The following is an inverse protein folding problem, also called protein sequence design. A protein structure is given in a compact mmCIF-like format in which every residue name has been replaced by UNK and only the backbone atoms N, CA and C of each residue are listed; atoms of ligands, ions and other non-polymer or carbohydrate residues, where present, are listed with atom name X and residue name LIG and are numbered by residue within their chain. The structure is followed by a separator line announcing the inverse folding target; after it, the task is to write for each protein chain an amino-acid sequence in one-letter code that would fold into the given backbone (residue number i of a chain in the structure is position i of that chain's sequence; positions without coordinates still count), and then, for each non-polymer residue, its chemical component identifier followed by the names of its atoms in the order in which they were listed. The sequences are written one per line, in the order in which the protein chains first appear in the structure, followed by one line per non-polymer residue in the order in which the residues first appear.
data_IF_971832161232
#
_entry.id   IF_971832161232
#
_cell.length_a   1.000
_cell.length_b   1.000
_cell.length_c   1.000
_cell.angle_alpha   90.00
_cell.angle_beta   90.00
_cell.angle_gamma   90.00
#
_symmetry.space_group_name_H-M   'P 1'
#
loop_
_entity.id
_entity.type
_entity.pdbx_description
1 polymer ?
#
# COMPACT_ATOMS: atom_id res chain seq x y z
N UNK A 1 -28.34 -3.70 5.17
CA UNK A 1 -27.07 -2.82 5.81
C UNK A 1 -26.86 -3.19 7.23
N UNK A 2 -25.64 -3.52 7.47
CA UNK A 2 -25.67 -4.05 9.32
C UNK A 2 -25.77 -2.73 9.86
N UNK A 3 -26.40 -2.76 11.00
CA UNK A 3 -25.96 -1.75 11.97
C UNK A 3 -24.59 -0.93 12.56
N UNK A 4 -24.88 0.30 12.71
CA UNK A 4 -24.18 1.13 13.11
C UNK A 4 -22.99 0.67 14.15
N UNK A 5 -23.78 -0.12 14.70
CA UNK A 5 -22.95 -0.93 16.42
C UNK A 5 -22.56 -1.66 16.10
N UNK A 6 -23.12 -2.71 15.37
CA UNK A 6 -22.22 -3.92 14.82
C UNK A 6 -20.93 -3.86 13.72
N UNK A 7 -21.04 -2.98 13.07
CA UNK A 7 -20.18 -2.05 12.31
C UNK A 7 -18.55 -1.89 13.00
N UNK A 8 -19.08 -1.11 14.76
CA UNK A 8 -18.41 -1.02 15.18
C UNK A 8 -16.81 -1.89 15.99
N UNK A 9 -18.09 -2.92 16.59
CA UNK A 9 -18.38 -4.06 17.04
C UNK A 9 -16.92 -5.23 16.56
N UNK A 10 -17.59 -5.17 15.39
CA UNK A 10 -16.89 -6.10 14.18
C UNK A 10 -15.33 -4.92 14.44
N UNK A 11 -14.90 -3.83 14.35
CA UNK A 11 -13.72 -3.58 13.76
C UNK A 11 -12.88 -3.53 15.32
N UNK A 12 -13.71 -3.32 16.13
CA UNK A 12 -12.66 -3.38 17.71
C UNK A 12 -12.47 -4.97 17.63
N UNK A 13 -13.02 -5.94 17.39
CA UNK A 13 -13.28 -7.15 17.52
C UNK A 13 -11.82 -8.04 16.52
N UNK A 14 -11.69 -6.95 15.33
CA UNK A 14 -10.45 -6.92 14.01
C UNK A 14 -9.25 -6.40 14.32
N UNK A 15 -9.50 -4.79 15.00
CA UNK A 15 -8.42 -4.11 14.93
C UNK A 15 -7.27 -4.50 15.60
N UNK A 16 -7.22 -5.30 16.56
CA UNK A 16 -5.98 -5.98 17.15
C UNK A 16 -5.25 -6.36 16.28
N UNK A 17 -5.78 -8.21 15.62
CA UNK A 17 -4.90 -8.64 14.88
C UNK A 17 -4.90 -8.26 13.36
N UNK A 18 -5.78 -7.11 13.06
CA UNK A 18 -4.87 -6.59 11.79
C UNK A 18 -4.11 -5.49 12.09
N UNK A 19 -3.77 -5.11 12.39
CA UNK A 19 -2.86 -3.93 13.60
C UNK A 19 -1.58 -4.33 13.66
N UNK A 20 -1.51 -5.49 14.38
CA UNK A 20 -0.75 -6.39 14.80
C UNK A 20 0.62 -6.80 13.53
N UNK A 21 -0.65 -7.45 12.42
CA UNK A 21 -0.44 -8.19 11.20
C UNK A 21 0.57 -6.73 10.17
N UNK A 22 -0.06 -5.93 10.54
CA UNK A 22 0.58 -4.36 9.93
C UNK A 22 1.37 -4.00 10.34
N UNK A 23 2.06 -4.37 11.56
CA UNK A 23 2.77 -4.02 12.15
C UNK A 23 4.40 -4.58 11.62
N UNK A 24 3.87 -5.80 12.21
CA UNK A 24 5.08 -7.28 11.43
C UNK A 24 5.31 -7.34 9.83
N UNK A 25 5.13 -6.76 8.95
CA UNK A 25 5.19 -6.13 7.58
C UNK A 25 6.43 -5.31 7.38
N UNK A 26 6.53 -4.77 8.27
CA UNK A 26 7.98 -3.83 8.16
C UNK A 26 8.91 -4.41 9.00
N UNK A 27 9.12 -5.17 10.14
CA UNK A 27 10.84 -5.77 10.54
C UNK A 27 10.62 -6.94 9.95
N UNK A 28 9.42 -7.77 9.34
CA UNK A 28 9.52 -9.48 8.98
C UNK A 28 10.61 -8.96 7.37
N UNK A 29 9.53 -7.87 6.60
CA UNK A 29 10.63 -7.59 5.27
C UNK A 29 11.71 -7.00 5.65
N UNK A 30 12.12 -6.32 6.26
CA UNK A 30 13.73 -5.58 6.70
C UNK A 30 14.96 -6.79 7.12
N UNK A 31 13.99 -7.73 8.01
CA UNK A 31 15.08 -8.68 7.99
C UNK A 31 15.12 -9.96 7.54
N UNK A 32 13.97 -10.08 6.51
CA UNK A 32 14.16 -10.80 5.34
C UNK A 32 15.54 -9.84 4.22
N UNK A 33 15.07 -8.65 4.02
CA UNK A 33 16.53 -7.78 2.88
C UNK A 33 17.37 -7.93 3.36
N UNK A 34 17.46 -7.28 4.92
CA UNK A 34 19.08 -7.39 5.78
C UNK A 34 20.04 -8.55 5.52
N UNK A 35 19.31 -9.66 5.98
CA UNK A 35 19.85 -11.30 5.84
C UNK A 35 19.98 -11.75 4.25
N UNK A 36 19.28 -11.24 3.64
CA UNK A 36 19.71 -11.86 2.09
C UNK A 36 20.80 -11.12 1.80
N UNK A 37 20.95 -9.50 2.23
CA UNK A 37 22.34 -8.83 1.74
C UNK A 37 23.15 -9.52 2.50
N UNK A 38 23.18 -9.63 3.67
CA UNK A 38 24.37 -10.03 4.46
C UNK A 38 25.22 -11.17 3.85
N UNK A 39 23.83 -12.35 3.67
CA UNK A 39 24.62 -13.61 3.11
C UNK A 39 24.84 -13.43 1.53
N UNK A 40 24.61 -12.32 0.78
CA UNK A 40 25.19 -12.33 -0.72
C UNK A 40 26.69 -12.13 -0.48
N UNK A 41 26.70 -11.14 0.64
CA UNK A 41 28.13 -10.41 0.62
C UNK A 41 27.84 -8.68 -0.85
N UNK A 42 28.95 -8.28 -0.94
CA UNK A 42 29.35 -7.37 -1.57
C UNK A 42 30.47 -7.75 -2.87
N UNK A 43 29.82 -7.66 -4.59
CA UNK A 43 30.88 -7.94 -5.35
C UNK A 43 32.41 -7.53 -4.96
N UNK A 44 33.55 -8.22 -5.17
CA UNK A 44 34.51 -7.87 -4.74
C UNK A 44 35.02 -7.62 -5.96
N UNK A 45 34.88 -7.69 -6.98
CA UNK A 45 35.31 -7.60 -8.48
C UNK A 45 34.16 -6.52 -9.58
N UNK A 46 33.58 -6.18 -8.53
CA UNK A 46 32.13 -5.46 -9.47
C UNK A 46 31.52 -6.28 -10.79
N UNK A 47 31.88 -6.86 -10.84
CA UNK A 47 31.41 -8.33 -11.44
C UNK A 47 30.06 -8.28 -11.04
N UNK A 48 28.85 -8.64 -12.01
CA UNK A 48 28.00 -9.30 -11.06
C UNK A 48 27.51 -10.55 -10.76
N UNK A 49 28.23 -11.32 -11.74
CA UNK A 49 28.51 -13.11 -11.74
C UNK A 49 29.08 -13.35 -10.54
N UNK A 50 30.65 -12.57 -9.87
CA UNK A 50 30.82 -12.43 -8.89
C UNK A 50 30.08 -13.11 -7.12
N UNK A 51 29.00 -12.82 -7.35
CA UNK A 51 28.04 -13.19 -6.39
C UNK A 51 27.34 -14.38 -6.64
N UNK A 52 27.47 -14.90 -7.78
CA UNK A 52 27.06 -15.89 -8.03
C UNK A 52 27.29 -17.76 -7.03
N UNK A 53 28.68 -17.70 -7.40
CA UNK A 53 29.54 -18.56 -6.18
C UNK A 53 29.27 -18.19 -4.44
N UNK A 54 29.15 -16.80 -4.16
CA UNK A 54 28.35 -16.55 -3.02
C UNK A 54 27.25 -17.24 -2.65
N UNK A 55 26.40 -17.18 -3.36
CA UNK A 55 25.00 -17.60 -3.09
C UNK A 55 24.76 -18.76 -3.02
N UNK A 56 25.97 -19.77 -3.94
CA UNK A 56 26.02 -21.09 -4.02
C UNK A 56 26.30 -21.34 -2.58
N UNK A 57 27.53 -21.33 -2.32
CA UNK A 57 27.64 -21.51 -0.70
C UNK A 57 26.45 -21.20 0.48
N UNK A 58 26.01 -20.26 -0.09
CA UNK A 58 25.02 -19.97 1.00
C UNK A 58 23.63 -20.81 0.99
N UNK A 59 23.33 -21.26 -0.31
CA UNK A 59 22.21 -21.50 -0.46
C UNK A 59 21.13 -22.07 0.47
N UNK A 60 21.33 -22.87 1.35
CA UNK A 60 21.00 -23.46 2.12
C UNK A 60 20.72 -22.11 3.26
N UNK A 61 21.00 -20.99 3.86
CA UNK A 61 21.13 -20.03 4.54
C UNK A 61 20.26 -19.11 3.90
N UNK A 62 19.42 -19.04 2.93
CA UNK A 62 18.91 -17.91 2.08
C UNK A 62 17.25 -18.57 2.07
N UNK A 63 16.94 -20.04 2.75
CA UNK A 63 15.70 -20.52 2.75
C UNK A 63 15.03 -19.47 3.97
N UNK A 64 15.81 -19.41 5.23
CA UNK A 64 15.30 -18.85 6.45
C UNK A 64 14.76 -17.48 6.10
N UNK A 65 15.60 -16.05 5.29
CA UNK A 65 15.05 -14.86 4.58
C UNK A 65 13.97 -14.93 3.74
N UNK A 66 14.12 -15.96 2.59
CA UNK A 66 13.16 -16.22 1.74
C UNK A 66 11.28 -16.56 2.47
N UNK A 67 11.60 -17.20 3.65
CA UNK A 67 10.28 -17.18 4.51
C UNK A 67 9.98 -16.47 5.57
N UNK A 68 11.11 -15.48 5.85
CA UNK A 68 10.30 -14.09 6.21
C UNK A 68 9.95 -13.22 5.53
N UNK A 69 10.42 -13.00 3.76
CA UNK A 69 9.86 -12.35 2.84
C UNK A 69 8.50 -12.46 2.85
N UNK A 70 8.52 -13.68 2.66
CA UNK A 70 7.09 -14.75 2.59
C UNK A 70 5.86 -13.89 3.63
N UNK A 71 6.21 -14.11 5.04
CA UNK A 71 5.21 -13.91 5.65
C UNK A 71 4.75 -12.56 6.07
N UNK A 72 6.41 -11.79 5.25
CA UNK A 72 5.64 -10.39 5.25
C UNK A 72 4.89 -9.81 4.40
N UNK A 73 4.86 -10.84 2.71
CA UNK A 73 3.72 -10.22 2.42
C UNK A 73 2.88 -10.89 2.53
N UNK A 74 2.50 -12.23 3.21
CA UNK A 74 1.14 -12.96 3.82
C UNK A 74 0.52 -11.65 5.09
N UNK A 75 1.35 -11.39 5.81
CA UNK A 75 1.24 -10.64 7.08
C UNK A 75 0.50 -9.07 6.60
N UNK A 76 0.37 -8.92 5.43
CA UNK A 76 -0.59 -7.33 4.32
C UNK A 76 -1.68 -8.04 3.94
N UNK A 77 -2.10 -9.14 4.31
CA UNK A 77 -4.00 -9.93 4.08
C UNK A 77 -4.75 -9.15 4.98
N UNK A 78 -4.44 -9.46 6.41
CA UNK A 78 -5.36 -8.85 7.31
C UNK A 78 -5.77 -7.74 7.13
N UNK A 79 -4.56 -6.65 7.43
CA UNK A 79 -5.10 -5.31 7.31
C UNK A 79 -5.74 -4.72 6.12
N UNK A 80 -5.22 -5.00 4.62
CA UNK A 80 -5.80 -5.15 3.88
C UNK A 80 -7.38 -5.37 3.59
N UNK A 81 -7.83 -6.15 4.13
CA UNK A 81 -9.36 -7.28 4.49
C UNK A 81 -9.70 -6.11 5.16
N UNK A 82 -9.13 -5.80 6.52
CA UNK A 82 -9.78 -4.85 7.13
C UNK A 82 -10.03 -3.72 6.84
N UNK A 83 -9.54 -2.87 6.16
CA UNK A 83 -9.44 -1.66 5.46
C UNK A 83 -10.72 -1.69 4.60
N UNK A 84 -10.17 -2.72 3.89
CA UNK A 84 -11.63 -2.74 2.84
C UNK A 84 -13.04 -2.94 3.28
N UNK A 85 -13.23 -4.28 4.55
CA UNK A 85 -14.43 -4.75 5.54
C UNK A 85 -15.16 -3.53 6.27
N UNK A 86 -14.13 -2.48 6.08
CA UNK A 86 -14.66 -0.89 6.95
C UNK A 86 -15.07 -0.16 6.04
N UNK A 87 -14.08 0.16 4.73
CA UNK A 87 -14.81 0.90 3.59
C UNK A 87 -16.42 0.29 3.11
N UNK A 88 -16.18 -1.08 3.06
CA UNK A 88 -17.53 -1.49 2.87
C UNK A 88 -18.68 -1.51 3.36
N UNK A 89 -18.30 -1.46 4.49
CA UNK A 89 -19.44 -0.97 5.84
C UNK A 89 -20.50 0.39 5.34
N UNK A 90 -19.43 1.13 5.06
CA UNK A 90 -19.86 2.79 4.86
C UNK A 90 -20.38 3.50 3.47
N UNK A 91 -19.76 2.16 2.36
CA UNK A 91 -20.33 2.93 1.16
C UNK A 91 -20.69 1.71 -0.04
N UNK A 92 -22.09 1.23 -0.28
CA UNK A 92 -22.65 0.69 -1.08
C UNK A 92 -21.55 1.21 -2.96
N UNK A 93 -20.76 1.81 -2.95
CA UNK A 93 -20.02 2.44 -4.07
C UNK A 93 -18.08 0.98 -4.04
N UNK A 94 -18.45 0.42 -2.58
CA UNK A 94 -16.92 -0.72 -2.52
C UNK A 94 -17.75 -2.01 -3.24
N UNK A 95 -16.89 -2.42 -4.47
CA UNK A 95 -17.53 -3.67 -4.68
C UNK A 95 -17.15 -5.10 -3.92
N UNK A 96 -17.77 -6.16 -3.53
CA UNK A 96 -17.43 -6.99 -2.84
C UNK A 96 -16.29 -7.90 -3.84
N UNK A 97 -16.27 -8.15 -5.18
CA UNK A 97 -14.72 -8.89 -5.68
C UNK A 97 -13.90 -7.96 -5.27
N UNK A 98 -13.46 -7.23 -5.34
CA UNK A 98 -12.07 -6.16 -5.14
C UNK A 98 -11.54 -7.01 -3.67
N UNK A 99 -11.86 -7.47 -2.63
CA UNK A 99 -11.71 -8.37 -1.70
C UNK A 99 -10.51 -9.31 -2.31
N UNK A 100 -10.64 -10.19 -3.62
CA UNK A 100 -10.32 -11.03 -3.90
C UNK A 100 -8.61 -10.80 -4.32
N UNK A 101 -8.62 -9.10 -4.57
CA UNK A 101 -7.00 -8.41 -4.77
C UNK A 101 -6.30 -8.34 -3.33
N UNK A 102 -7.00 -8.03 -2.22
CA UNK A 102 -6.63 -7.93 -0.70
C UNK A 102 -5.70 -9.45 -0.21
N UNK A 103 -6.47 -10.34 -0.97
CA UNK A 103 -5.88 -11.43 -0.57
C UNK A 103 -4.87 -12.24 -1.39
N UNK A 104 -5.36 -12.03 -2.86
CA UNK A 104 -4.66 -12.50 -4.09
C UNK A 104 -3.11 -11.92 -4.28
N UNK A 105 -2.78 -10.52 -3.78
CA UNK A 105 -1.83 -10.15 -4.29
C UNK A 105 -1.05 -10.33 -3.60
N UNK A 106 -0.89 -10.59 -1.99
CA UNK A 106 0.03 -10.75 -1.35
C UNK A 106 0.21 -12.25 -1.07
N UNK A 107 -0.64 -13.04 -1.60
CA UNK A 107 -0.57 -14.62 -2.02
C UNK A 107 0.67 -14.68 -2.80
N UNK A 108 0.31 -14.00 -4.12
CA UNK A 108 1.09 -14.00 -5.34
C UNK A 108 2.02 -13.77 -5.18
N UNK A 109 2.94 -12.69 -4.55
CA UNK A 109 4.19 -11.93 -3.80
C UNK A 109 5.19 -13.07 -3.17
N UNK A 110 4.29 -14.08 -1.87
CA UNK A 110 4.80 -14.69 -1.19
C UNK A 110 4.93 -15.83 -1.77
N UNK A 111 4.18 -16.19 -2.66
CA UNK A 111 5.04 -17.24 -4.07
C UNK A 111 6.10 -17.10 -5.02
N UNK A 112 5.34 -15.64 -5.36
CA UNK A 112 7.01 -15.37 -6.18
C UNK A 112 8.78 -14.96 -5.31
N UNK A 113 8.11 -14.16 -4.43
CA UNK A 113 9.66 -14.33 -3.22
C UNK A 113 10.29 -15.81 -2.94
N UNK A 114 9.80 -16.36 -2.54
CA UNK A 114 10.05 -17.92 -2.46
C UNK A 114 10.44 -18.45 -3.85
N UNK A 115 10.34 -18.32 -4.88
CA UNK A 115 10.52 -18.88 -6.21
C UNK A 115 11.99 -18.25 -6.89
N UNK A 116 11.39 -17.04 -6.57
CA UNK A 116 12.57 -16.41 -6.62
C UNK A 116 14.29 -16.68 -6.29
N UNK A 117 14.18 -16.82 -4.58
CA UNK A 117 15.00 -17.38 -3.82
C UNK A 117 15.96 -18.57 -4.75
N UNK A 118 14.79 -19.83 -4.90
CA UNK A 118 14.58 -20.99 -5.69
C UNK A 118 15.58 -20.94 -7.03
N UNK A 119 15.07 -19.85 -8.08
CA UNK A 119 15.60 -19.54 -8.56
C UNK A 119 17.20 -19.31 -9.15
N UNK A 120 17.68 -18.42 -7.99
CA UNK A 120 18.57 -17.70 -7.86
C UNK A 120 19.85 -18.45 -7.55
N UNK A 121 19.36 -20.22 -6.52
CA UNK A 121 20.37 -20.98 -6.13
C UNK A 121 20.49 -22.06 -6.98
N UNK A 122 19.50 -21.92 -8.17
CA UNK A 122 19.45 -22.87 -9.06
C UNK A 122 20.97 -22.38 -9.85
N UNK A 123 20.34 -21.20 -10.24
CA UNK A 123 21.58 -20.28 -11.72
C UNK A 123 22.91 -20.59 -10.79
N UNK A 124 22.82 -20.21 -9.67
CA UNK A 124 24.15 -20.02 -9.02
C UNK A 124 25.09 -21.02 -8.91
N UNK A 125 24.28 -22.07 -8.58
CA UNK A 125 25.14 -23.56 -8.91
C UNK A 125 25.30 -23.90 -10.39
N UNK A 126 24.78 -23.77 -11.22
CA UNK A 126 24.56 -24.29 -12.55
C UNK A 126 25.68 -23.33 -12.74
N UNK A 127 25.88 -22.16 -12.52
CA UNK A 127 27.15 -21.27 -12.95
C UNK A 127 28.37 -21.85 -12.61
N UNK A 128 28.61 -22.00 -10.75
CA UNK A 128 29.65 -22.66 -10.55
C UNK A 128 29.80 -23.90 -10.83
N UNK A 129 29.19 -24.67 -11.28
CA UNK A 129 29.14 -25.79 -12.32
C UNK A 129 30.20 -25.85 -13.31
N UNK A 130 29.63 -24.94 -14.54
CA UNK A 130 29.82 -24.79 -15.54
C UNK A 130 31.15 -23.67 -15.60
N UNK A 131 31.26 -22.90 -14.82
CA UNK A 131 32.48 -21.76 -14.81
C UNK A 131 33.54 -22.67 -14.99
N UNK A 132 34.60 -22.32 -16.49
CA UNK A 132 35.98 -22.29 -16.49
C UNK A 132 36.78 -20.99 -16.40
N UNK A 133 38.47 -21.12 -15.72
CA UNK A 133 39.05 -19.77 -15.71
C UNK A 133 39.40 -19.67 -17.12
N UNK A 134 39.11 -18.07 -17.03
CA UNK A 134 39.18 -17.77 -18.55
C UNK A 134 38.37 -17.85 -19.40
N UNK A 135 37.41 -18.40 -19.31
CA UNK A 135 35.68 -18.42 -19.90
C UNK A 135 35.19 -17.05 -20.15
N UNK A 136 34.34 -17.04 -20.86
CA UNK A 136 33.30 -16.28 -21.17
C UNK A 136 32.00 -16.55 -20.45
N UNK A 137 31.97 -15.57 -18.93
CA UNK A 137 31.16 -15.48 -17.64
C UNK A 137 30.05 -15.13 -18.07
N UNK A 138 29.73 -13.53 -18.97
CA UNK A 138 28.34 -13.53 -19.44
C UNK A 138 27.73 -13.93 -20.19
N UNK A 139 28.54 -14.35 -21.40
CA UNK A 139 27.75 -15.49 -22.21
C UNK A 139 27.11 -16.94 -21.33
N UNK A 140 27.92 -17.55 -20.56
CA UNK A 140 27.60 -18.51 -19.89
C UNK A 140 26.37 -18.01 -18.64
N UNK A 141 26.20 -17.07 -18.05
CA UNK A 141 25.15 -16.60 -17.47
C UNK A 141 24.23 -16.76 -18.05
N UNK A 142 24.26 -15.70 -19.13
CA UNK A 142 22.88 -15.64 -20.30
C UNK A 142 22.41 -16.98 -20.52
N UNK A 143 23.32 -17.59 -20.89
CA UNK A 143 23.10 -19.34 -21.29
C UNK A 143 21.68 -19.84 -20.87
N UNK A 144 22.64 -19.87 -18.85
CA UNK A 144 21.85 -20.43 -17.90
C UNK A 144 20.66 -19.67 -16.99
N UNK A 145 20.28 -18.39 -17.66
CA UNK A 145 19.64 -17.64 -16.61
C UNK A 145 18.44 -17.86 -18.19
N UNK A 146 18.70 -18.25 -19.09
CA UNK A 146 17.75 -18.10 -20.58
C UNK A 146 17.03 -19.72 -20.46
N UNK A 147 17.99 -20.59 -20.33
CA UNK A 147 17.60 -21.95 -20.15
C UNK A 147 17.00 -22.42 -18.83
N UNK A 148 16.84 -21.63 -17.94
CA UNK A 148 16.38 -21.63 -16.88
C UNK A 148 15.17 -22.09 -16.74
N UNK A 149 14.28 -23.17 -16.71
CA UNK A 149 12.79 -23.16 -16.55
C UNK A 149 12.09 -22.57 -15.16
N UNK A 150 12.96 -22.68 -14.00
CA UNK A 150 12.57 -22.11 -12.61
C UNK A 150 12.33 -19.98 -12.89
N UNK A 151 13.17 -20.18 -13.72
CA UNK A 151 13.32 -18.78 -14.26
C UNK A 151 12.49 -17.96 -15.01
N UNK A 152 11.67 -18.79 -15.75
CA UNK A 152 10.40 -18.82 -16.55
C UNK A 152 9.76 -18.57 -15.79
N UNK A 153 9.57 -19.96 -15.08
CA UNK A 153 8.32 -19.69 -14.04
C UNK A 153 8.09 -18.40 -13.13
N UNK A 154 9.20 -18.49 -12.60
CA UNK A 154 9.50 -16.87 -11.34
C UNK A 154 8.97 -15.93 -12.17
N UNK A 155 9.41 -15.64 -13.08
CA UNK A 155 8.95 -14.30 -13.98
C UNK A 155 7.23 -14.52 -14.28
N UNK A 156 6.59 -15.50 -14.83
CA UNK A 156 5.12 -15.47 -14.93
C UNK A 156 4.33 -15.10 -14.08
N UNK A 157 5.02 -15.45 -12.70
CA UNK A 157 4.33 -15.10 -11.61
C UNK A 157 4.08 -13.61 -10.92
N UNK A 158 5.67 -12.96 -11.57
CA UNK A 158 5.46 -11.31 -10.96
C UNK A 158 4.62 -10.39 -11.42
N UNK A 159 4.48 -10.51 -13.05
CA UNK A 159 3.60 -9.61 -13.45
C UNK A 159 1.61 -9.75 -12.86
N UNK A 160 1.71 -10.63 -12.86
CA UNK A 160 0.32 -11.16 -12.13
C UNK A 160 0.29 -10.34 -10.51
N UNK A 161 1.32 -10.56 -9.60
CA UNK A 161 1.62 -10.64 -8.28
C UNK A 161 1.61 -8.74 -8.62
N UNK A 162 2.40 -8.17 -8.96
CA UNK A 162 2.53 -6.90 -9.32
C UNK A 162 1.02 -5.77 -9.38
N UNK A 163 0.50 -6.16 -10.47
CA UNK A 163 -0.90 -5.95 -10.99
C UNK A 163 -1.74 -6.35 -9.71
N UNK A 164 -2.13 -7.15 -9.45
CA UNK A 164 -2.70 -7.00 -8.47
C UNK A 164 -2.89 -6.38 -7.32
N UNK A 165 -1.62 -6.43 -6.45
CA UNK A 165 -0.68 -5.59 -5.38
C UNK A 165 -1.24 -3.97 -5.96
N UNK A 166 -1.08 -3.54 -7.21
CA UNK A 166 -1.60 -2.35 -7.83
C UNK A 166 -2.91 -2.11 -7.62
N UNK A 167 -3.76 -2.99 -8.10
CA UNK A 167 -5.10 -2.83 -8.15
C UNK A 167 -5.24 -2.60 -6.79
N UNK A 168 -4.80 -3.78 -5.65
CA UNK A 168 -5.14 -3.69 -4.12
C UNK A 168 -4.73 -2.21 -3.54
N UNK A 169 -3.52 -1.70 -3.93
CA UNK A 169 -3.40 -0.63 -3.02
C UNK A 169 -3.19 0.70 -3.65
N UNK A 170 -4.65 0.76 -4.77
CA UNK A 170 -5.19 1.69 -5.49
C UNK A 170 -6.27 1.54 -5.11
N UNK A 171 -7.27 0.75 -4.85
CA UNK A 171 -8.42 0.48 -4.97
C UNK A 171 -9.15 0.87 -3.33
N UNK A 172 -8.51 0.10 -2.54
CA UNK A 172 -8.70 -0.10 -1.32
C UNK A 172 -8.07 1.56 -0.54
N UNK A 173 -6.90 2.00 -0.44
CA UNK A 173 -6.87 3.09 0.11
C UNK A 173 -7.40 4.79 -0.49
N UNK A 174 -8.48 4.41 -1.89
CA UNK A 174 -9.08 5.15 -2.39
C UNK A 174 -10.49 4.96 -2.06
N UNK A 175 -10.92 3.97 -2.29
CA UNK A 175 -12.66 4.02 -0.70
C UNK A 175 -12.33 4.68 0.62
N UNK A 176 -11.30 3.68 1.12
CA UNK A 176 -10.70 4.01 2.44
C UNK A 176 -10.95 5.66 2.82
N UNK A 177 -10.27 6.61 1.86
CA UNK A 177 -10.17 7.74 1.96
C UNK A 177 -11.41 8.39 1.56
N UNK A 178 -12.21 7.71 0.89
CA UNK A 178 -13.63 8.37 0.40
C UNK A 178 -14.73 8.12 1.77
N UNK A 179 -14.51 7.34 2.28
CA UNK A 179 -15.44 6.96 3.45
C UNK A 179 -14.67 7.31 4.81
N UNK A 180 -13.37 8.14 4.94
CA UNK A 180 -12.67 9.03 5.60
C UNK A 180 -12.09 8.14 6.86
N UNK A 181 -11.63 6.96 6.16
CA UNK A 181 -10.97 6.40 7.51
C UNK A 181 -9.24 6.15 7.08
N UNK A 182 -9.40 7.18 6.02
CA UNK A 182 -7.05 7.54 5.96
C UNK A 182 -7.50 8.71 5.32
N UNK A 183 -6.39 9.47 5.68
CA UNK A 183 -6.48 11.09 5.32
C UNK A 183 -6.11 10.93 3.66
N UNK A 184 -6.08 11.93 2.96
CA UNK A 184 -5.65 12.15 1.28
C UNK A 184 -4.64 11.76 1.28
N UNK A 185 -3.31 12.48 2.10
CA UNK A 185 -2.13 11.92 2.01
C UNK A 185 -1.51 10.75 2.20
N UNK A 186 -2.10 10.24 3.19
CA UNK A 186 -1.75 8.43 3.18
C UNK A 186 -2.19 7.64 2.06
N UNK A 187 -3.39 8.08 1.47
CA UNK A 187 -3.98 7.21 0.41
C UNK A 187 -3.50 7.82 -0.69
N UNK A 188 -2.51 8.55 -1.03
CA UNK A 188 -2.53 9.20 -2.48
C UNK A 188 -0.82 8.51 -2.36
N UNK A 189 -0.24 8.72 -1.09
CA UNK A 189 1.13 8.26 -1.23
C UNK A 189 0.98 6.69 -1.41
N UNK A 190 0.75 5.74 -0.70
CA UNK A 190 0.51 4.44 -1.30
C UNK A 190 0.14 3.75 -2.68
N UNK A 191 -0.94 4.88 -3.05
CA UNK A 191 -1.07 4.75 -4.90
C UNK A 191 -0.27 5.22 -5.50
N UNK A 192 0.68 6.26 -5.33
CA UNK A 192 1.96 6.59 -5.81
C UNK A 192 3.13 5.85 -5.89
N UNK A 193 3.35 4.68 -4.42
CA UNK A 193 3.84 4.42 -4.33
C UNK A 193 3.98 2.73 -5.19
N UNK A 194 2.45 2.23 -5.44
CA UNK A 194 2.09 1.19 -6.15
C UNK A 194 2.03 1.55 -7.70
N UNK A 195 1.96 2.59 -8.00
CA UNK A 195 2.58 2.75 -9.56
C UNK A 195 3.58 2.78 -9.98
N UNK A 196 4.47 3.49 -8.99
CA UNK A 196 6.06 3.26 -8.83
C UNK A 196 6.36 2.22 -9.18
N UNK A 197 5.82 1.08 -8.71
CA UNK A 197 5.90 -0.69 -8.72
C UNK A 197 6.14 -1.14 -10.00
N UNK A 198 5.68 -0.74 -11.21
CA UNK A 198 5.60 -0.99 -12.13
C UNK A 198 6.58 0.14 -12.98
N UNK A 199 6.72 0.82 -12.83
CA UNK A 199 8.29 2.18 -13.56
C UNK A 199 9.08 1.59 -13.11
N UNK A 200 10.32 0.99 -13.99
CA UNK A 200 11.76 1.07 -13.64
C UNK A 200 12.42 2.34 -13.22
N UNK A 201 11.56 3.13 -12.47
CA UNK A 201 12.83 4.53 -12.18
C UNK A 201 13.67 4.38 -10.98
N UNK A 202 12.52 3.90 -9.86
CA UNK A 202 12.87 3.57 -8.56
C UNK A 202 13.60 1.86 -8.51
N UNK A 203 14.51 1.48 -7.65
CA UNK A 203 14.77 0.32 -7.33
C UNK A 203 13.41 -1.00 -6.43
N UNK A 204 12.52 -1.45 -7.15
CA UNK A 204 11.34 -2.27 -6.47
C UNK A 204 11.98 -2.49 -4.89
N UNK A 205 13.06 -2.96 -4.42
CA UNK A 205 12.73 -2.87 -2.74
C UNK A 205 12.77 -2.13 -2.25
N UNK A 206 13.44 -0.93 -2.63
CA UNK A 206 13.29 0.61 -1.90
C UNK A 206 11.93 0.81 -2.06
N UNK A 207 11.21 1.13 -3.40
CA UNK A 207 9.77 1.27 -3.21
C UNK A 207 8.99 0.03 -1.96
N UNK A 208 9.29 -0.98 -1.95
CA UNK A 208 8.55 -1.81 -0.87
C UNK A 208 8.65 -1.98 0.19
N UNK A 209 9.98 -1.03 0.81
CA UNK A 209 10.36 -0.47 2.10
C UNK A 209 9.38 0.24 2.59
N UNK A 210 8.85 1.46 1.55
CA UNK A 210 8.22 2.57 1.92
C UNK A 210 6.78 2.08 2.10
N UNK A 211 6.30 1.13 0.98
CA UNK A 211 4.94 0.51 1.13
C UNK A 211 5.08 -0.18 2.95
N UNK A 212 6.41 -0.98 3.39
CA UNK A 212 5.85 -1.41 4.27
C UNK A 212 5.87 -0.60 5.63
N UNK A 213 6.64 0.87 5.50
CA UNK A 213 6.77 1.69 6.33
C UNK A 213 5.19 2.27 6.76
N UNK A 214 4.32 2.47 5.40
CA UNK A 214 2.89 2.57 5.22
C UNK A 214 1.84 1.50 6.38
N UNK A 215 2.43 0.42 5.77
CA UNK A 215 1.92 -0.65 6.83
C UNK A 215 2.21 -0.56 8.28
N UNK A 216 3.03 -0.52 8.33
CA UNK A 216 3.62 0.00 9.89
C UNK A 216 3.01 1.23 10.85
N UNK A 217 2.89 2.61 9.77
CA UNK A 217 2.05 3.48 10.23
C UNK A 217 0.48 2.99 10.12
N UNK A 218 -0.12 2.36 9.21
CA UNK A 218 -1.38 1.82 9.60
C UNK A 218 -2.02 1.19 10.30
N UNK A 219 -0.97 0.06 10.69
CA UNK A 219 -0.98 -0.79 12.01
C UNK A 219 -0.96 0.01 13.28
N UNK A 220 -0.54 1.43 13.57
CA UNK A 220 -0.53 1.92 14.56
C UNK A 220 -1.59 3.01 14.70
N UNK A 221 -2.77 3.15 13.41
CA UNK A 221 -3.47 3.74 12.99
C UNK A 221 -5.04 2.80 13.84
N UNK A 222 -4.88 1.53 13.22
CA UNK A 222 -5.81 0.96 13.05
C UNK A 222 -5.89 -0.13 14.82
N UNK A 223 -4.62 0.33 15.53
CA UNK A 223 -4.57 -0.08 16.90
C UNK A 223 -4.53 1.28 18.11
N UNK A 224 -5.22 2.22 17.55
CA UNK A 224 -5.40 3.62 18.12
C UNK A 224 -4.19 4.19 18.62
N UNK A 225 -2.94 3.70 18.18
CA UNK A 225 -2.18 4.22 19.30
C UNK A 225 -1.27 5.83 18.66
N UNK A 226 -1.57 6.37 17.34
CA UNK A 226 -1.79 7.63 17.10
C UNK A 226 -3.18 8.25 16.93
N UNK A 227 -3.66 9.30 18.54
CA UNK A 227 -4.61 9.32 18.75
C UNK A 227 -4.52 10.91 17.72
N UNK A 228 -3.88 11.69 17.33
CA UNK A 228 -3.74 12.94 16.50
C UNK A 228 -4.03 12.42 15.04
N UNK A 229 -3.86 11.49 14.31
CA UNK A 229 -3.62 10.59 13.37
C UNK A 229 -4.85 9.83 12.59
N UNK A 230 -5.99 9.60 13.94
CA UNK A 230 -6.69 8.83 13.57
C UNK A 230 -8.24 9.61 12.62
N UNK A 231 -8.61 9.33 11.74
CA UNK A 231 -9.64 10.46 11.35
C UNK A 231 -11.23 9.61 11.93
N UNK A 232 -12.15 10.91 11.87
CA UNK A 232 -12.79 10.64 12.90
C UNK A 232 -13.99 9.85 12.54
N UNK A 233 -13.87 9.29 11.01
CA UNK A 233 -14.75 8.06 10.66
C UNK A 233 -14.51 6.89 11.52
N UNK A 234 -13.64 6.47 12.09
CA UNK A 234 -12.99 5.30 13.00
C UNK A 234 -13.93 5.14 14.32
N UNK A 235 -14.19 6.73 14.76
CA UNK A 235 -15.10 6.55 15.93
C UNK A 235 -16.58 6.68 15.60
N UNK A 236 -17.00 7.32 14.74
CA UNK A 236 -18.26 7.61 14.22
C UNK A 236 -19.13 6.39 13.62
N UNK A 237 -18.41 4.85 12.62
CA UNK A 237 -18.65 4.20 12.44
C UNK A 237 -19.33 4.56 11.05
N UNK A 238 -19.57 5.72 10.38
CA UNK A 238 -20.33 5.95 9.26
C UNK A 238 -19.24 6.61 8.61
N UNK A 239 -19.52 6.79 7.25
CA UNK A 239 -19.22 7.30 5.63
C UNK A 239 -19.05 8.80 6.37
N UNK A 240 -17.52 9.65 6.74
CA UNK A 240 -17.51 10.96 6.95
C UNK A 240 -16.44 11.83 5.53
N UNK A 241 -16.90 11.50 4.62
CA UNK A 241 -16.02 12.58 3.51
C UNK A 241 -15.19 13.46 4.07
N UNK A 242 -13.99 13.21 3.64
CA UNK A 242 -13.51 14.62 4.04
C UNK A 242 -13.61 16.20 3.27
N UNK A 243 -13.85 17.09 4.10
CA UNK A 243 -14.18 18.43 3.23
C UNK A 243 -13.28 19.08 2.10
N UNK A 244 -14.29 18.88 1.03
CA UNK A 244 -13.33 19.36 -0.13
C UNK A 244 -12.55 21.21 0.17
N UNK A 245 -11.52 21.24 -0.90
CA UNK A 245 -10.66 22.63 -0.42
C UNK A 245 -11.83 23.79 -0.23
N UNK A 246 -12.12 24.41 0.62
CA UNK A 246 -12.71 25.78 1.12
C UNK A 246 -13.97 25.51 1.62
N UNK A 247 -14.67 24.22 2.10
CA UNK A 247 -15.54 24.20 3.15
C UNK A 247 -15.03 23.93 4.27
N UNK A 248 -15.80 24.99 5.35
CA UNK A 248 -15.35 24.63 6.83
C UNK A 248 -15.31 22.83 7.13
N UNK A 249 -14.30 22.30 8.14
CA UNK A 249 -14.46 21.47 8.44
C UNK A 249 -15.75 20.98 9.09
N UNK A 250 -16.47 20.54 8.83
CA UNK A 250 -17.72 20.01 9.91
C UNK A 250 -17.20 19.30 11.35
N UNK A 251 -17.74 20.37 11.97
CA UNK A 251 -17.31 19.58 13.85
C UNK A 251 -18.37 18.35 13.31
N UNK A 252 -18.17 17.40 13.85
CA UNK A 252 -19.16 16.09 14.54
C UNK A 252 -19.93 16.74 15.54
N UNK A 253 -21.38 16.85 14.39
CA UNK A 253 -22.20 17.36 15.57
C UNK A 253 -22.09 16.07 16.80
N UNK A 254 -22.42 16.81 17.83
CA UNK A 254 -22.67 16.09 18.82
C UNK A 254 -24.22 15.93 18.91
N UNK A 255 -24.49 14.63 19.46
CA UNK A 255 -25.84 13.94 19.00
C UNK A 255 -26.93 14.93 19.76
N UNK A 256 -27.51 15.60 18.71
CA UNK A 256 -28.69 16.57 19.19
C UNK A 256 -29.91 15.81 20.21
N UNK A 257 -29.26 15.74 21.63
CA UNK A 257 -30.60 15.02 22.15
C UNK A 257 -31.44 15.55 21.80
N UNK A 258 -32.74 13.98 21.87
CA UNK A 258 -34.16 14.92 21.17
C UNK A 258 -34.93 16.28 21.93
N UNK A 259 -34.14 17.21 22.92
CA UNK A 259 -35.17 17.58 24.23
C UNK A 259 -34.99 18.91 23.39
N UNK A 260 -34.31 19.69 22.52
CA UNK A 260 -34.37 21.27 22.22
C UNK A 260 -35.06 21.21 20.71
N UNK A 261 -36.44 20.89 20.71
CA UNK A 261 -37.53 21.56 20.30
C UNK A 261 -38.03 22.76 20.88
N UNK A 262 -37.36 23.49 21.02
CA UNK A 262 -38.11 25.01 21.05
C UNK A 262 -38.53 25.92 20.15
N UNK A 263 -39.84 25.87 19.42
CA UNK A 263 -40.00 27.22 18.28
C UNK A 263 -39.62 28.48 19.19
N UNK A 264 -38.75 29.24 18.04
CA UNK A 264 -38.51 30.32 18.26
C UNK A 264 -38.16 31.22 17.28
N UNK A 265 -38.78 31.89 16.11
CA UNK A 265 -38.65 33.11 15.73
C UNK A 265 -37.30 33.14 14.05
N UNK A 266 -38.30 33.00 12.97
CA UNK A 266 -37.04 33.65 11.85
C UNK A 266 -36.80 35.19 11.84
N UNK A 267 -36.07 35.64 12.32
CA UNK A 267 -35.07 36.54 12.45
C UNK A 267 -33.95 36.27 10.36
N UNK A 268 -35.07 37.42 9.73
CA UNK A 268 -34.35 37.83 8.16
C UNK A 268 -32.53 37.85 8.32
N UNK A 269 -31.90 36.90 8.28
CA UNK A 269 -30.31 37.15 7.54
C UNK A 269 -30.73 38.00 6.46
N UNK A 270 -29.94 39.45 7.02
CA UNK A 270 -29.65 40.59 5.85
C UNK A 270 -28.67 39.67 5.04
N UNK A 271 -28.97 40.11 3.90
CA UNK A 271 -27.90 38.96 2.58
C UNK A 271 -26.46 40.07 2.95
N UNK A 272 -25.28 39.16 3.44
CA UNK A 272 -24.00 39.89 3.75
C UNK A 272 -23.92 39.98 2.07
N UNK A 273 -22.79 40.71 1.89
CA UNK A 273 -22.50 41.13 0.04
C UNK A 273 -21.36 40.03 -0.17
N UNK A 274 -21.07 39.80 -1.12
CA UNK A 274 -20.85 38.39 -1.58
C UNK A 274 -19.50 39.40 -1.93
N UNK A 275 -18.53 38.92 -1.24
CA UNK A 275 -17.11 39.88 -1.34
C UNK A 275 -16.33 39.40 -2.92
N UNK A 276 -16.68 38.59 -3.73
CA UNK A 276 -16.55 38.09 -4.75
C UNK A 276 -17.69 38.40 -6.01
N UNK A 277 -18.07 39.88 -5.80
CA UNK A 277 -18.91 40.57 -6.80
C UNK A 277 -17.65 42.00 -7.02
N UNK A 278 -17.38 42.17 -6.29
CA UNK A 278 -16.75 43.35 -6.97
C UNK A 278 -15.16 42.72 -7.65
N UNK A 279 -14.87 41.61 -7.84
CA UNK A 279 -13.65 40.52 -8.20
C UNK A 279 -14.47 40.98 -9.81
N UNK A 280 -15.81 39.94 -9.65
CA UNK A 280 -16.24 39.60 -11.00
C UNK A 280 -16.61 41.09 -11.72
N UNK A 281 -16.58 41.75 -11.36
CA UNK A 281 -17.03 43.39 -12.07
C UNK A 281 -15.90 43.65 -12.24
N UNK A 282 -14.77 43.98 -11.63
CA UNK A 282 -13.42 44.45 -12.64
C UNK A 282 -13.11 43.45 -13.41
N UNK A 283 -13.17 42.26 -13.47
CA UNK A 283 -12.55 40.86 -14.86
C UNK A 283 -13.66 41.39 -15.58
N UNK A 284 -15.15 41.74 -15.73
CA UNK A 284 -15.81 42.31 -16.79
C UNK A 284 -15.46 43.68 -17.33
N UNK A 285 -14.95 44.58 -16.46
CA UNK A 285 -14.59 45.87 -16.98
C UNK A 285 -13.35 45.27 -17.94
N UNK A 286 -12.50 44.35 -17.75
CA UNK A 286 -11.03 44.54 -18.08
C UNK A 286 -11.34 43.68 -19.48
N UNK A 287 -12.30 42.99 -19.64
CA UNK A 287 -12.29 41.91 -20.81
C UNK A 287 -12.97 42.97 -21.64
N UNK A 288 -13.93 44.06 -21.65
CA UNK A 288 -14.79 45.00 -22.37
C UNK A 288 -13.75 46.16 -23.03
N UNK A 289 -12.47 46.15 -22.51
CA UNK A 289 -11.29 47.29 -22.83
C UNK A 289 -10.61 46.62 -24.16
N UNK A 290 -10.74 45.05 -24.35
CA UNK A 290 -9.29 44.67 -24.62
C UNK A 290 -10.33 44.16 -25.96
N UNK A 291 -11.86 45.39 -26.11
CA UNK A 291 -12.47 44.64 -27.68
C UNK A 291 -12.42 46.06 -28.29
N UNK A 292 -12.20 47.03 -28.07
CA UNK A 292 -12.27 48.51 -28.61
C UNK A 292 -10.59 48.45 -28.67
#
# INVERSE_FOLDING_TARGET
MISREATLERERRWARPAGISALLVTPLYFVAQYSQQSLRGSSSGGLFTDVLPVIDANAGALVLPAVLGALSFLAMIAPLVYLFEAARARSERVRLAMIGFAVLAPVLLAIQAVMVIVTQTQIAADFVAQSTPGGDVYTLFNEIVESSTANEIASSVGVPAGVALLVALIYIPLQSMRVGLLSRFMATFVMALAVLTIIPVVPVPAIQLFISLWFFFLGLVILDKVRRARPPAWAAGVAMPWPKPGEPAREPEQQASPEDFTEGRATETTTEPNPNAARRERAKRKKRKRRT
#
